data_IF_967833193028
#
_entry.id   IF_967833193028
#
_cell.length_a   1.000
_cell.length_b   1.000
_cell.length_c   1.000
_cell.angle_alpha   90.00
_cell.angle_beta   90.00
_cell.angle_gamma   90.00
#
_symmetry.space_group_name_H-M   'P 1'
#
loop_
_entity.id
_entity.type
_entity.pdbx_description
1 polymer ?
#
# COMPACT_ATOMS: atom_id res chain seq x y z
N UNK A 1 91.30 3.65 2.15
CA UNK A 1 90.71 3.56 1.07
C UNK A 1 89.68 4.47 1.73
N UNK A 2 89.21 5.73 0.52
CA UNK A 2 87.94 6.28 0.80
C UNK A 2 86.73 5.67 0.18
N UNK A 3 85.91 5.80 0.89
CA UNK A 3 84.20 5.46 0.61
C UNK A 3 83.55 6.56 -0.98
N UNK A 4 82.89 6.00 -1.46
CA UNK A 4 82.59 6.67 -2.86
C UNK A 4 81.38 7.70 -2.29
N UNK A 5 81.81 9.07 -2.04
CA UNK A 5 81.04 10.07 -1.94
C UNK A 5 79.83 9.92 -3.20
N UNK A 6 78.49 9.04 -2.37
CA UNK A 6 77.47 9.65 -3.29
C UNK A 6 76.91 10.43 -3.50
N UNK A 7 77.14 11.46 -4.45
CA UNK A 7 76.37 12.82 -4.01
C UNK A 7 75.13 12.55 -4.76
N UNK A 8 74.09 12.84 -3.68
CA UNK A 8 72.62 12.77 -3.92
C UNK A 8 72.71 13.96 -4.56
N UNK A 9 73.06 13.63 -6.06
CA UNK A 9 71.98 15.11 -7.40
C UNK A 9 71.50 14.46 -7.84
N UNK A 10 70.26 15.30 -8.12
CA UNK A 10 68.87 14.91 -8.91
C UNK A 10 70.11 15.11 -10.39
N UNK A 11 70.09 13.48 -10.80
CA UNK A 11 70.80 13.47 -12.27
C UNK A 11 69.81 13.84 -13.57
N UNK A 12 69.09 15.01 -14.05
CA UNK A 12 68.33 16.01 -14.78
C UNK A 12 68.06 15.07 -15.76
N UNK A 13 68.79 13.89 -16.31
CA UNK A 13 68.62 12.98 -17.32
C UNK A 13 67.72 11.76 -16.85
N UNK A 14 67.28 11.94 -15.34
CA UNK A 14 66.49 10.30 -15.07
C UNK A 14 65.30 10.64 -15.08
N UNK A 15 64.06 10.45 -16.08
CA UNK A 15 62.87 10.46 -15.80
C UNK A 15 62.41 9.62 -14.55
N UNK A 16 61.93 10.54 -13.86
CA UNK A 16 61.24 10.12 -12.51
C UNK A 16 59.38 9.83 -12.65
N UNK A 17 59.02 8.81 -12.40
CA UNK A 17 58.30 8.30 -12.49
C UNK A 17 56.54 9.43 -11.75
N UNK A 18 56.48 9.98 -12.85
CA UNK A 18 54.85 10.92 -12.60
C UNK A 18 53.70 10.16 -12.35
N UNK A 19 53.23 10.06 -11.43
CA UNK A 19 51.55 10.28 -11.05
C UNK A 19 50.97 10.62 -12.43
N UNK A 20 50.44 9.47 -13.39
CA UNK A 20 48.82 10.12 -13.89
C UNK A 20 47.99 10.50 -13.28
N UNK A 21 47.85 11.66 -13.59
CA UNK A 21 46.58 12.45 -13.34
C UNK A 21 45.25 11.70 -13.24
N UNK A 22 44.25 11.28 -12.63
CA UNK A 22 43.05 10.82 -12.92
C UNK A 22 42.18 11.79 -13.42
N UNK A 23 41.56 12.01 -14.41
CA UNK A 23 40.64 12.77 -15.16
C UNK A 23 39.36 12.78 -14.26
N UNK A 24 39.03 11.80 -13.61
CA UNK A 24 37.96 11.49 -12.69
C UNK A 24 38.11 12.52 -11.85
N UNK A 25 39.15 12.34 -10.64
CA UNK A 25 39.76 12.78 -9.50
C UNK A 25 39.95 14.87 -10.04
N UNK A 26 40.16 14.81 -10.84
CA UNK A 26 40.94 16.31 -11.48
C UNK A 26 39.11 17.08 -11.38
N UNK A 27 38.14 15.98 -12.15
CA UNK A 27 36.98 17.34 -12.68
C UNK A 27 36.25 16.86 -11.35
N UNK A 28 35.80 18.18 -10.59
CA UNK A 28 34.70 18.55 -9.52
C UNK A 28 33.53 18.50 -9.59
N UNK A 29 33.03 18.26 -11.12
CA UNK A 29 31.27 18.23 -10.97
C UNK A 29 31.32 16.65 -11.31
N UNK A 30 32.24 15.81 -12.10
CA UNK A 30 32.39 14.20 -11.79
C UNK A 30 31.89 14.30 -10.08
N UNK A 31 33.20 14.37 -9.34
CA UNK A 31 32.95 14.09 -7.89
C UNK A 31 31.67 14.27 -6.90
N UNK A 32 31.40 15.77 -7.63
CA UNK A 32 30.23 16.17 -7.03
C UNK A 32 29.12 15.35 -7.44
N UNK A 33 28.51 14.84 -8.42
CA UNK A 33 27.43 13.99 -9.22
C UNK A 33 27.67 12.92 -8.62
N UNK A 34 28.73 11.99 -8.09
CA UNK A 34 29.56 10.59 -7.75
C UNK A 34 28.45 11.10 -6.35
N UNK A 35 28.76 11.56 -5.37
CA UNK A 35 28.67 12.42 -4.28
C UNK A 35 27.32 11.81 -3.98
N UNK A 36 26.28 12.75 -4.89
CA UNK A 36 25.06 12.66 -4.92
C UNK A 36 24.18 11.76 -5.41
N UNK A 37 24.76 10.67 -6.76
CA UNK A 37 23.92 9.36 -6.81
C UNK A 37 24.32 8.76 -5.85
N UNK A 38 25.23 8.73 -5.23
CA UNK A 38 25.60 7.60 -3.36
C UNK A 38 24.36 8.36 -2.44
N UNK A 39 24.54 9.26 -2.11
CA UNK A 39 23.34 9.75 -1.62
C UNK A 39 21.93 9.52 -1.61
N UNK A 40 21.46 9.90 -2.74
CA UNK A 40 20.38 9.32 -3.52
C UNK A 40 20.10 8.19 -3.42
N UNK A 41 21.07 6.98 -3.48
CA UNK A 41 20.94 5.53 -3.33
C UNK A 41 20.67 5.41 -1.97
N UNK A 42 21.43 5.90 -0.78
CA UNK A 42 21.60 5.90 0.56
C UNK A 42 20.01 5.98 0.96
N UNK A 43 19.37 7.51 0.31
CA UNK A 43 18.24 7.51 0.91
C UNK A 43 16.93 7.17 0.22
N UNK A 44 17.27 6.50 -0.63
CA UNK A 44 16.02 5.56 -1.37
C UNK A 44 14.93 6.55 -2.92
N UNK A 45 16.08 7.47 -2.60
CA UNK A 45 15.29 8.28 -3.84
C UNK A 45 15.17 7.83 -5.07
N UNK A 46 16.09 7.07 -5.43
CA UNK A 46 16.85 6.52 -7.09
C UNK A 46 15.46 5.59 -7.15
N UNK A 47 15.05 4.61 -8.29
CA UNK A 47 14.63 3.93 -8.82
C UNK A 47 15.52 2.25 -8.89
N UNK A 48 15.56 2.42 -7.58
CA UNK A 48 16.23 1.19 -7.09
C UNK A 48 15.56 -0.07 -7.88
N UNK A 49 16.92 -0.66 -9.22
CA UNK A 49 16.74 -1.71 -9.31
C UNK A 49 17.42 -2.84 -8.41
N UNK A 50 16.58 -2.65 -7.80
CA UNK A 50 16.35 -4.14 -6.49
C UNK A 50 16.50 -5.90 -6.84
N UNK A 51 17.46 -6.54 -6.91
CA UNK A 51 16.74 -7.63 -7.75
C UNK A 51 15.63 -8.06 -7.06
N UNK A 52 14.70 -8.96 -7.76
CA UNK A 52 13.49 -9.19 -7.65
C UNK A 52 13.82 -10.50 -6.15
N UNK A 53 14.82 -11.32 -5.54
CA UNK A 53 14.55 -11.71 -4.32
C UNK A 53 14.71 -10.85 -3.15
N UNK A 54 15.24 -9.45 -3.33
CA UNK A 54 15.24 -8.60 -2.72
C UNK A 54 13.81 -8.13 -2.39
N UNK A 55 13.43 -7.80 -3.51
CA UNK A 55 12.08 -7.20 -3.08
C UNK A 55 10.66 -8.05 -2.58
N UNK A 56 11.17 -9.19 -2.83
CA UNK A 56 9.86 -10.35 -2.42
C UNK A 56 10.59 -10.55 -1.35
N UNK A 57 11.74 -10.43 -0.31
CA UNK A 57 12.22 -10.71 0.76
C UNK A 57 12.10 -9.67 1.68
N UNK A 58 11.77 -8.17 1.35
CA UNK A 58 11.07 -7.15 1.74
C UNK A 58 9.61 -6.85 1.86
N UNK A 59 9.00 -7.60 0.73
CA UNK A 59 7.55 -8.00 0.70
C UNK A 59 7.07 -9.11 1.68
N UNK A 60 7.40 -10.28 1.80
CA UNK A 60 7.49 -11.12 3.03
C UNK A 60 7.65 -10.48 4.38
N UNK A 61 8.35 -9.92 4.77
CA UNK A 61 9.08 -9.29 5.67
C UNK A 61 8.11 -8.31 6.45
N UNK A 62 7.36 -7.58 5.56
CA UNK A 62 6.14 -6.83 5.76
C UNK A 62 4.89 -7.41 5.99
N UNK A 63 4.90 -8.19 5.14
CA UNK A 63 3.39 -9.22 5.38
C UNK A 63 3.61 -9.62 6.98
N UNK A 64 4.51 -10.53 7.25
CA UNK A 64 4.79 -10.90 8.42
C UNK A 64 4.47 -10.17 9.65
N UNK A 65 5.03 -8.94 9.68
CA UNK A 65 4.84 -8.35 10.68
C UNK A 65 3.06 -7.95 10.66
N UNK A 66 2.49 -7.46 9.42
CA UNK A 66 1.43 -7.03 9.50
C UNK A 66 0.30 -8.16 9.89
N UNK A 67 0.76 -9.03 9.48
CA UNK A 67 -0.27 -10.46 10.18
C UNK A 67 -0.13 -10.46 11.66
N UNK A 68 1.23 -10.29 11.98
CA UNK A 68 1.22 -10.76 13.61
C UNK A 68 0.23 -9.47 13.95
N UNK A 69 0.62 -8.22 13.50
CA UNK A 69 -0.38 -7.17 14.41
C UNK A 69 -1.60 -7.14 14.23
N UNK A 70 -2.48 -7.80 12.91
CA UNK A 70 -3.66 -8.27 13.01
C UNK A 70 -4.44 -9.51 13.92
N UNK A 71 -3.18 -10.42 13.92
CA UNK A 71 -3.91 -11.72 14.59
C UNK A 71 -3.64 -10.69 16.37
N UNK A 72 -2.98 -10.16 16.96
CA UNK A 72 -2.33 -9.12 18.04
C UNK A 72 -4.42 -8.21 17.92
N UNK A 73 -4.29 -7.61 17.02
CA UNK A 73 -5.43 -6.54 17.12
C UNK A 73 -7.05 -7.57 16.79
N UNK A 74 -6.89 -9.01 16.67
CA UNK A 74 -7.90 -9.51 16.37
C UNK A 74 -8.07 -9.86 18.15
N UNK A 75 -7.12 -10.62 18.47
CA UNK A 75 -6.85 -11.19 20.14
C UNK A 75 -7.53 -9.96 20.93
N UNK A 76 -7.04 -8.73 20.55
CA UNK A 76 -7.43 -7.63 21.72
C UNK A 76 -8.38 -7.37 21.21
N UNK A 77 -9.44 -7.33 20.18
CA UNK A 77 -10.80 -7.32 20.38
C UNK A 77 -11.69 -7.64 21.17
N UNK A 78 -12.17 -6.42 22.26
CA UNK A 78 -13.01 -6.69 23.48
C UNK A 78 -13.92 -7.64 22.85
N UNK A 79 -14.77 -8.21 24.06
CA UNK A 79 -16.32 -9.20 23.30
C UNK A 79 -17.07 -8.45 22.90
N UNK A 80 -17.52 -7.34 23.66
CA UNK A 80 -18.34 -6.01 23.66
C UNK A 80 -18.00 -5.31 22.06
N UNK A 81 -16.84 -5.47 21.36
CA UNK A 81 -16.50 -5.10 20.20
C UNK A 81 -16.90 -5.86 19.22
N UNK A 82 -16.89 -7.15 19.19
CA UNK A 82 -17.48 -8.10 18.26
C UNK A 82 -18.59 -8.51 18.30
N UNK A 83 -19.35 -8.05 19.74
CA UNK A 83 -21.22 -7.96 19.68
C UNK A 83 -21.43 -6.51 19.18
N UNK A 84 -20.72 -5.63 19.15
CA UNK A 84 -21.54 -4.38 18.68
C UNK A 84 -21.14 -4.42 16.69
N UNK A 85 -20.23 -5.16 16.52
CA UNK A 85 -19.66 -5.31 14.98
C UNK A 85 -21.10 -6.34 14.40
N UNK A 86 -21.26 -7.76 15.10
CA UNK A 86 -22.57 -8.25 14.69
C UNK A 86 -24.21 -7.66 14.85
N UNK A 87 -23.97 -6.70 15.77
CA UNK A 87 -25.16 -5.49 15.94
C UNK A 87 -25.14 -5.27 14.37
N UNK A 88 -24.23 -4.59 14.08
CA UNK A 88 -23.79 -3.63 13.25
C UNK A 88 -24.66 -4.47 11.80
N UNK A 89 -23.91 -5.62 11.80
CA UNK A 89 -24.12 -6.57 10.48
C UNK A 89 -25.30 -6.58 10.27
N UNK A 90 -26.33 -6.79 11.62
CA UNK A 90 -27.28 -7.63 11.30
C UNK A 90 -28.35 -6.30 11.46
N UNK A 91 -28.06 -4.73 11.66
CA UNK A 91 -29.03 -3.64 11.18
C UNK A 91 -28.74 -3.56 9.40
N UNK A 92 -27.62 -3.28 8.85
CA UNK A 92 -27.00 -3.55 7.53
C UNK A 92 -27.74 -3.85 6.75
N UNK A 93 -28.36 -5.80 6.94
CA UNK A 93 -28.82 -6.56 6.33
C UNK A 93 -30.37 -5.89 6.46
N UNK A 94 -30.62 -5.78 7.07
CA UNK A 94 -32.19 -5.30 7.63
C UNK A 94 -32.40 -4.34 6.72
N UNK A 95 -31.55 -2.96 7.07
CA UNK A 95 -31.66 -2.14 6.22
C UNK A 95 -31.87 -2.71 4.46
N UNK A 96 -30.94 -3.56 4.41
CA UNK A 96 -30.71 -3.73 2.72
C UNK A 96 -32.58 -4.84 2.28
N UNK A 97 -32.55 -5.49 3.17
CA UNK A 97 -33.87 -6.05 2.62
C UNK A 97 -34.93 -5.33 2.96
N UNK A 98 -34.96 -4.27 3.51
CA UNK A 98 -35.91 -2.84 3.60
C UNK A 98 -36.17 -2.35 2.28
N UNK A 99 -34.67 -2.12 1.94
CA UNK A 99 -34.63 -1.03 0.75
C UNK A 99 -35.66 -2.33 -0.45
N UNK A 100 -34.62 -3.38 -0.69
CA UNK A 100 -34.92 -4.47 -1.59
C UNK A 100 -36.58 -4.49 -1.40
N UNK A 101 -37.49 -4.44 -0.64
CA UNK A 101 -38.77 -4.70 -0.52
C UNK A 101 -39.48 -3.44 -1.02
N UNK A 102 -38.89 -2.37 -0.62
CA UNK A 102 -39.47 -0.99 -1.10
C UNK A 102 -39.34 -1.36 -2.79
N UNK A 103 -37.97 -1.29 -3.47
CA UNK A 103 -38.05 -1.77 -4.59
C UNK A 103 -38.76 -2.64 -5.45
N UNK A 104 -38.81 -3.58 -4.90
CA UNK A 104 -39.82 -4.64 -5.09
C UNK A 104 -41.34 -4.13 -5.18
N UNK A 105 -41.54 -3.57 -4.07
CA UNK A 105 -42.97 -2.59 -4.13
C UNK A 105 -43.60 -1.60 -5.67
N UNK A 106 -42.30 -0.87 -5.59
CA UNK A 106 -42.27 0.05 -6.49
C UNK A 106 -42.46 -0.10 -7.78
N UNK A 107 -41.53 -1.52 -8.02
CA UNK A 107 -41.72 -2.27 -9.47
C UNK A 107 -42.67 -2.90 -9.67
N UNK A 108 -43.39 -3.33 -8.73
CA UNK A 108 -44.28 -4.37 -8.65
C UNK A 108 -45.60 -3.49 -9.93
N UNK A 109 -46.13 -4.41 -10.69
CA UNK A 109 -47.03 -3.51 -11.71
C UNK A 109 -48.50 -2.83 -11.13
N UNK A 110 -48.87 -1.84 -11.75
CA UNK A 110 -49.56 -0.96 -11.20
C UNK A 110 -51.31 -1.86 -10.86
N UNK A 111 -51.67 -2.37 -12.31
CA UNK A 111 -52.62 -3.49 -11.86
C UNK A 111 -52.96 -4.50 -11.07
N UNK A 112 -51.42 -4.83 -10.69
CA UNK A 112 -51.56 -6.18 -9.72
C UNK A 112 -51.88 -5.31 -8.34
N UNK A 113 -51.10 -3.91 -8.56
CA UNK A 113 -51.75 -2.84 -7.08
C UNK A 113 -53.17 -2.71 -6.27
N UNK A 114 -53.59 -1.99 -7.96
CA UNK A 114 -55.32 -1.84 -8.02
C UNK A 114 -56.43 -2.97 -7.65
N UNK A 115 -55.46 -4.68 -8.63
CA UNK A 115 -56.43 -5.16 -7.68
C UNK A 115 -56.67 -5.84 -6.68
N UNK A 116 -55.57 -5.97 -5.86
CA UNK A 116 -55.59 -5.97 -4.69
C UNK A 116 -56.63 -5.39 -3.52
N UNK A 117 -56.20 -3.74 -4.10
CA UNK A 117 -57.19 -3.08 -3.41
C UNK A 117 -58.77 -3.02 -3.52
N UNK A 118 -58.77 -3.40 -4.88
CA UNK A 118 -60.32 -3.76 -5.19
C UNK A 118 -60.77 -5.45 -4.36
N UNK A 119 -59.90 -6.33 -4.09
CA UNK A 119 -60.42 -7.51 -2.95
C UNK A 119 -60.42 -6.98 -2.12
N UNK A 120 -59.83 -6.50 -1.40
CA UNK A 120 -60.13 -5.70 -0.39
C UNK A 120 -61.16 -5.13 0.34
N UNK A 121 -61.69 -4.07 -0.66
CA UNK A 121 -62.68 -3.27 -0.89
C UNK A 121 -64.26 -4.16 -0.64
N UNK A 122 -63.96 -5.07 -1.61
CA UNK A 122 -64.96 -6.21 -2.39
C UNK A 122 -65.13 -6.76 -0.78
N UNK A 123 -64.10 -7.41 0.11
CA UNK A 123 -64.68 -8.15 1.29
C UNK A 123 -64.95 -6.85 2.36
N UNK A 124 -64.63 -6.01 2.55
CA UNK A 124 -65.38 -4.75 3.28
C UNK A 124 -66.94 -4.82 3.30
N UNK A 125 -67.11 -4.56 2.03
CA UNK A 125 -68.36 -4.39 1.35
C UNK A 125 -69.20 -5.62 1.59
N UNK A 126 -68.92 -6.44 1.35
CA UNK A 126 -69.50 -7.82 1.58
C UNK A 126 -69.70 -8.26 3.63
N UNK A 127 -68.81 -7.99 4.18
CA UNK A 127 -69.02 -7.25 5.91
C UNK A 127 -70.53 -6.94 6.40
N UNK A 128 -69.81 -5.56 5.35
CA UNK A 128 -70.92 -4.79 5.87
C UNK A 128 -72.28 -5.03 5.43
N UNK A 129 -72.41 -5.76 4.63
CA UNK A 129 -74.02 -6.14 4.18
C UNK A 129 -74.47 -7.23 5.12
N UNK A 130 -74.03 -8.14 5.98
CA UNK A 130 -74.50 -9.51 7.00
C UNK A 130 -74.31 -8.60 8.26
N UNK A 131 -74.22 -7.16 8.73
CA UNK A 131 -74.56 -7.09 9.89
C UNK A 131 -76.00 -5.97 9.96
#
# INVERSE_FOLDING_TARGET
>A
MAEPDYMEDDNPELIRPQKLVNPVKTSRNHQDLHRELLMNQKRGLAPQNKPELQKVMEKRKRDQVIKQKEEEAQKKKSDLEIELLKRQQKLEQHELEKQKLQEEQENTPEFVKVKGNLRRTGQEVAQAQES
#
